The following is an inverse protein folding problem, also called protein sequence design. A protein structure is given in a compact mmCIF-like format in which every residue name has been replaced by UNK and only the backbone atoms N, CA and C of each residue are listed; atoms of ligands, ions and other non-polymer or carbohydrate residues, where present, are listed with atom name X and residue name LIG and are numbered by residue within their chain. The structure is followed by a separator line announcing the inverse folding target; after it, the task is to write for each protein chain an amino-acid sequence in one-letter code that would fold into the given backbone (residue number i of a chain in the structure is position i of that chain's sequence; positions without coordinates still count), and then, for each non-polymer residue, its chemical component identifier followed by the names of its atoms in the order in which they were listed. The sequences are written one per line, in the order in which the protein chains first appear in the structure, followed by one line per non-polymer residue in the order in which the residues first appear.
data_IF_919367499778
#
_entry.id   IF_919367499778
#
_cell.length_a   1.000
_cell.length_b   1.000
_cell.length_c   1.000
_cell.angle_alpha   90.00
_cell.angle_beta   90.00
_cell.angle_gamma   90.00
#
_symmetry.space_group_name_H-M   'P 1'
#
loop_
_entity.id
_entity.type
_entity.pdbx_description
1 polymer ?
#
# COMPACT_ATOMS: atom_id res chain seq x y z
N UNK A 1 -13.64 -6.18 10.85
CA UNK A 1 -14.30 -6.58 9.84
C UNK A 1 -14.95 -5.25 9.04
N UNK A 2 -14.13 -6.02 7.68
CA UNK A 2 -14.07 -5.09 6.26
C UNK A 2 -15.60 -4.55 6.22
N UNK A 3 -15.87 -3.21 6.54
CA UNK A 3 -16.81 -2.31 5.77
C UNK A 3 -16.74 -2.26 4.14
N UNK A 4 -17.77 -2.31 3.26
CA UNK A 4 -17.88 -2.72 1.99
C UNK A 4 -16.88 -1.72 1.17
N UNK A 5 -16.39 -1.44 0.44
CA UNK A 5 -15.39 -0.42 0.02
C UNK A 5 -16.75 0.34 -0.39
N UNK A 6 -17.08 1.56 -0.62
CA UNK A 6 -18.08 2.51 -0.80
C UNK A 6 -16.92 3.18 -2.42
N UNK A 7 -17.78 2.83 -2.98
CA UNK A 7 -17.55 3.43 -4.74
C UNK A 7 -16.70 4.40 -4.76
N UNK A 8 -15.23 4.18 -5.03
CA UNK A 8 -14.58 6.05 -5.47
C UNK A 8 -15.39 6.43 -6.77
N UNK A 9 -15.62 7.74 -6.58
CA UNK A 9 -15.76 8.10 -8.35
C UNK A 9 -14.08 8.82 -9.00
N UNK A 10 -13.80 8.66 -9.68
CA UNK A 10 -12.59 8.98 -10.79
C UNK A 10 -12.39 9.98 -11.84
N UNK A 11 -11.70 11.08 -11.73
CA UNK A 11 -11.83 12.30 -13.00
C UNK A 11 -10.36 12.41 -13.21
N UNK A 12 -10.35 12.75 -14.82
CA UNK A 12 -9.55 13.16 -15.33
C UNK A 12 -8.74 14.77 -15.05
N UNK A 13 -9.53 15.76 -15.42
CA UNK A 13 -9.16 17.01 -15.19
C UNK A 13 -10.87 17.50 -14.43
N UNK A 14 -10.39 18.69 -13.61
CA UNK A 14 -10.95 19.28 -12.70
C UNK A 14 -10.25 20.71 -12.70
N UNK A 15 -11.52 22.33 -12.20
CA UNK A 15 -10.41 23.54 -12.15
C UNK A 15 -10.75 23.68 -11.02
N UNK A 16 -11.56 22.62 -10.61
CA UNK A 16 -11.88 23.22 -8.87
C UNK A 16 -9.77 22.47 -7.88
N UNK A 17 -10.08 23.58 -6.71
CA UNK A 17 -9.09 22.98 -6.10
C UNK A 17 -8.92 22.09 -5.36
N UNK A 18 -8.19 21.49 -5.15
CA UNK A 18 -7.81 20.36 -4.27
C UNK A 18 -8.80 20.47 -2.87
N UNK A 19 -8.24 21.49 -1.79
CA UNK A 19 -9.09 21.79 -1.02
C UNK A 19 -10.46 21.30 -1.22
N UNK A 20 -11.67 21.99 -2.23
CA UNK A 20 -12.90 21.82 -2.30
C UNK A 20 -13.16 20.64 -2.78
N UNK A 21 -12.06 19.73 -4.36
CA UNK A 21 -12.76 18.70 -4.26
C UNK A 21 -12.66 17.66 -2.77
N UNK A 22 -11.79 17.59 -1.95
CA UNK A 22 -11.65 17.07 -0.70
C UNK A 22 -12.80 17.19 0.02
N UNK A 23 -13.92 18.33 0.16
CA UNK A 23 -14.90 18.51 1.31
C UNK A 23 -15.81 17.52 0.96
N UNK A 24 -16.03 16.91 2.30
CA UNK A 24 -17.71 16.27 2.16
C UNK A 24 -18.86 16.98 1.26
N UNK A 25 -19.28 16.59 0.63
CA UNK A 25 -20.95 17.27 -0.23
C UNK A 25 -20.34 18.21 -1.05
N UNK A 26 -19.14 17.74 -1.45
CA UNK A 26 -18.88 18.13 -3.29
C UNK A 26 -19.38 17.38 -4.41
N UNK A 27 -19.70 18.08 -5.18
CA UNK A 27 -20.81 17.29 -6.30
C UNK A 27 -19.92 16.43 -7.43
N UNK A 28 -19.88 15.20 -7.21
CA UNK A 28 -19.40 14.46 -8.77
C UNK A 28 -19.95 13.88 -9.58
N UNK A 29 -21.04 14.69 -9.71
CA UNK A 29 -22.56 14.19 -11.03
C UNK A 29 -21.83 14.37 -12.65
N UNK A 30 -20.20 14.29 -12.79
CA UNK A 30 -19.74 14.12 -14.20
C UNK A 30 -18.56 13.39 -13.73
N UNK A 31 -18.38 12.83 -12.56
CA UNK A 31 -17.17 11.83 -12.17
C UNK A 31 -17.72 10.19 -12.77
N UNK A 32 -16.70 9.35 -13.07
CA UNK A 32 -17.22 8.25 -13.29
C UNK A 32 -16.65 7.23 -12.05
N UNK A 33 -17.86 6.08 -12.17
CA UNK A 33 -17.26 4.97 -10.56
C UNK A 33 -15.92 4.62 -10.90
N UNK A 34 -15.04 4.66 -10.30
CA UNK A 34 -13.86 3.94 -10.29
C UNK A 34 -13.64 2.54 -9.63
N UNK A 35 -13.47 1.80 -10.36
CA UNK A 35 -12.09 0.44 -9.65
C UNK A 35 -11.12 0.26 -8.79
N UNK A 36 -11.40 0.47 -7.17
CA UNK A 36 -10.31 0.47 -6.37
C UNK A 36 -10.59 -0.96 -5.87
N UNK A 37 -9.70 -1.89 -5.31
CA UNK A 37 -7.94 -1.84 -6.17
C UNK A 37 -8.30 -1.61 -7.75
N UNK A 38 -7.22 -1.21 -8.37
CA UNK A 38 -7.56 -1.13 -9.33
C UNK A 38 -6.56 0.36 -10.68
N UNK A 39 -6.44 0.07 -11.65
CA UNK A 39 -5.57 1.17 -12.53
C UNK A 39 -6.24 2.05 -13.39
N UNK A 40 -6.21 3.54 -13.36
CA UNK A 40 -6.67 4.48 -14.54
C UNK A 40 -7.36 3.92 -15.29
N UNK A 41 -6.72 3.28 -16.26
CA UNK A 41 -7.13 2.50 -17.52
C UNK A 41 -7.99 1.16 -17.09
N UNK A 42 -8.20 0.46 -15.84
CA UNK A 42 -9.38 -0.57 -15.94
C UNK A 42 -10.70 -0.08 -15.73
N UNK A 43 -10.89 1.33 -15.01
CA UNK A 43 -12.12 2.18 -14.62
C UNK A 43 -12.48 3.21 -16.00
N UNK A 44 -11.44 3.54 -16.66
CA UNK A 44 -11.63 3.60 -18.04
C UNK A 44 -12.65 2.83 -18.95
N UNK A 45 -12.05 1.38 -19.06
CA UNK A 45 -12.88 0.43 -19.51
C UNK A 45 -14.10 0.23 -19.19
N UNK A 46 -14.28 -0.23 -18.00
CA UNK A 46 -15.14 -0.09 -17.20
C UNK A 46 -16.43 0.59 -17.45
N UNK A 47 -15.93 2.24 -17.79
CA UNK A 47 -17.01 3.04 -17.76
C UNK A 47 -17.13 3.09 -19.30
N UNK A 48 -16.17 2.19 -20.58
CA UNK A 48 -16.76 2.24 -21.48
C UNK A 48 -16.12 2.93 -22.57
N UNK A 49 -15.24 3.96 -21.68
CA UNK A 49 -14.61 4.80 -22.28
C UNK A 49 -13.19 4.41 -23.56
N UNK A 50 -12.60 2.83 -23.47
CA UNK A 50 -11.55 2.47 -23.99
C UNK A 50 -12.38 1.21 -24.40
N UNK A 51 -11.85 0.46 -25.22
CA UNK A 51 -12.25 -0.76 -25.33
C UNK A 51 -11.56 -1.69 -23.94
N UNK A 52 -12.16 -3.50 -24.33
CA UNK A 52 -10.57 -3.90 -23.37
C UNK A 52 -9.61 -4.09 -24.15
N UNK A 53 -8.21 -3.94 -23.42
CA UNK A 53 -6.90 -3.74 -24.81
C UNK A 53 -6.35 -5.08 -24.74
N UNK A 54 -6.83 -6.27 -24.23
CA UNK A 54 -6.59 -7.66 -24.65
C UNK A 54 -7.13 -7.78 -25.85
N UNK A 55 -8.01 -7.55 -26.32
CA UNK A 55 -9.16 -7.88 -27.16
C UNK A 55 -9.17 -7.37 -28.76
N UNK A 56 -8.45 -8.60 -29.13
CA UNK A 56 -8.12 -8.30 -31.11
C UNK A 56 -7.22 -6.91 -30.93
N UNK A 57 -6.90 -6.02 -31.64
CA UNK A 57 -6.17 -5.22 -31.89
C UNK A 57 -6.06 -3.70 -30.92
N UNK A 58 -6.88 -3.89 -29.94
CA UNK A 58 -7.14 -2.36 -29.27
C UNK A 58 -6.30 -1.89 -28.92
N UNK A 59 -4.57 -2.60 -28.77
CA UNK A 59 -3.80 -2.41 -27.76
C UNK A 59 -2.78 -1.78 -28.81
N UNK A 60 -2.75 -2.08 -30.03
CA UNK A 60 -2.02 -2.13 -30.99
C UNK A 60 -2.12 -0.60 -30.79
N UNK A 61 -0.75 -0.14 -30.74
CA UNK A 61 0.50 1.37 -31.12
C UNK A 61 -0.26 2.41 -32.09
N UNK A 62 0.29 1.66 -33.35
CA UNK A 62 -0.36 2.03 -34.81
C UNK A 62 -2.14 2.30 -35.02
N UNK A 63 -2.56 1.54 -34.23
CA UNK A 63 -4.69 2.08 -34.11
C UNK A 63 -4.53 3.46 -33.47
N UNK A 64 -4.00 3.67 -32.31
CA UNK A 64 -4.34 4.79 -31.42
C UNK A 64 -5.32 4.54 -30.71
N UNK A 65 -6.41 3.67 -30.46
CA UNK A 65 -7.40 3.44 -30.13
C UNK A 65 -7.44 3.55 -28.48
N UNK A 66 -7.00 2.99 -27.92
CA UNK A 66 -6.36 3.37 -26.26
C UNK A 66 -4.96 4.74 -26.19
N UNK A 67 -4.93 5.83 -25.99
CA UNK A 67 -3.61 6.63 -25.98
C UNK A 67 -2.45 5.98 -25.32
N UNK A 68 -1.31 5.96 -26.77
CA UNK A 68 -0.55 6.26 -25.33
C UNK A 68 0.46 7.01 -24.62
N UNK A 69 0.64 6.67 -23.41
CA UNK A 69 0.90 7.92 -22.28
C UNK A 69 2.46 8.45 -23.03
N UNK A 70 3.04 7.75 -24.09
CA UNK A 70 4.60 8.33 -24.33
C UNK A 70 4.04 9.55 -25.41
N UNK A 71 2.93 9.67 -26.41
CA UNK A 71 2.43 10.55 -27.37
C UNK A 71 1.36 11.68 -26.48
N UNK A 72 0.79 11.12 -25.30
CA UNK A 72 -0.08 12.06 -24.81
C UNK A 72 0.49 13.20 -23.49
N UNK A 73 1.68 12.58 -23.05
CA UNK A 73 1.97 13.06 -21.52
C UNK A 73 1.26 12.49 -20.31
N UNK A 74 2.15 13.07 -19.61
CA UNK A 74 2.22 12.75 -18.16
C UNK A 74 0.54 12.68 -17.86
N UNK A 75 0.17 14.15 -18.14
CA UNK A 75 -1.14 14.39 -17.62
C UNK A 75 -2.58 13.47 -18.16
N UNK A 76 -2.63 12.58 -18.93
CA UNK A 76 -3.06 11.61 -19.36
C UNK A 76 -3.24 11.19 -18.45
N UNK A 77 -2.86 10.80 -17.68
CA UNK A 77 -2.97 9.15 -16.71
C UNK A 77 -2.47 9.95 -15.41
N UNK A 78 -3.15 11.32 -15.02
CA UNK A 78 -3.16 12.13 -13.49
C UNK A 78 -4.72 12.19 -13.33
N UNK A 79 -5.00 11.45 -12.59
CA UNK A 79 -6.77 11.37 -12.45
C UNK A 79 -6.92 11.88 -10.46
N UNK A 80 -7.91 12.05 -10.93
CA UNK A 80 -8.53 12.70 -8.97
C UNK A 80 -9.56 11.26 -8.61
N UNK A 81 -8.87 10.10 -8.21
CA UNK A 81 -10.00 9.40 -6.60
C UNK A 81 -10.78 10.00 -5.65
N UNK A 82 -11.96 10.19 -5.72
CA UNK A 82 -13.06 11.07 -4.58
C UNK A 82 -14.03 9.72 -4.10
N UNK A 83 -13.76 9.54 -2.62
CA UNK A 83 -14.74 9.02 -2.01
C UNK A 83 -15.36 9.70 -0.98
N UNK A 84 -16.78 9.68 -0.25
CA UNK A 84 -16.68 9.89 1.08
C UNK A 84 -17.19 8.65 1.74
N UNK A 85 -16.87 8.65 3.34
CA UNK A 85 -16.63 7.83 4.72
C UNK A 85 -17.19 8.25 5.37
N UNK A 86 -17.61 7.20 6.22
CA UNK A 86 -18.15 7.83 7.63
C UNK A 86 -16.99 7.19 9.00
N UNK A 87 -16.27 8.59 9.72
CA UNK A 87 -15.52 7.47 11.13
C UNK A 87 -16.62 7.33 11.93
N UNK A 88 -16.65 6.04 12.56
CA UNK A 88 -17.48 5.47 13.92
C UNK A 88 -17.29 6.49 14.47
N UNK A 89 -18.58 6.53 15.43
CA UNK A 89 -18.52 7.01 16.80
C UNK A 89 -17.51 6.26 17.94
N UNK A 90 -17.41 5.09 17.59
CA UNK A 90 -16.42 4.24 19.19
C UNK A 90 -14.68 4.30 18.45
N UNK A 91 -14.42 5.51 17.66
CA UNK A 91 -13.10 6.17 17.02
C UNK A 91 -12.99 7.49 17.80
N UNK A 92 -14.04 7.69 18.51
CA UNK A 92 -13.17 8.94 19.89
C UNK A 92 -12.88 8.81 20.77
N UNK A 93 -11.71 9.84 20.78
CA UNK A 93 -10.52 9.42 22.07
C UNK A 93 -9.78 8.49 21.03
N UNK A 94 -9.62 8.21 20.19
CA UNK A 94 -8.54 7.44 19.82
C UNK A 94 -7.76 7.86 18.61
N UNK A 95 -7.10 7.36 18.19
CA UNK A 95 -6.07 7.88 16.72
C UNK A 95 -6.77 7.26 15.80
N UNK A 96 -6.84 7.99 14.58
CA UNK A 96 -7.58 7.44 13.57
C UNK A 96 -6.37 7.58 12.57
N UNK A 97 -6.59 6.34 11.81
CA UNK A 97 -5.44 5.81 10.67
C UNK A 97 -6.40 6.02 9.78
N UNK A 98 -5.45 6.56 8.33
CA UNK A 98 -5.81 6.16 6.90
C UNK A 98 -4.61 5.47 6.68
N UNK A 99 -4.63 4.26 6.16
CA UNK A 99 -3.65 3.16 5.72
C UNK A 99 -4.21 3.32 4.10
N UNK A 100 -3.13 2.96 3.26
CA UNK A 100 -2.48 3.35 1.56
C UNK A 100 -2.13 2.11 1.61
N UNK A 101 -2.31 0.95 1.28
CA UNK A 101 -1.36 0.13 0.73
C UNK A 101 -0.64 -0.17 -0.38
N UNK A 102 -0.64 0.70 -1.64
CA UNK A 102 -0.16 0.67 -2.36
C UNK A 102 -0.92 1.66 -3.80
N UNK A 103 -0.07 2.53 -4.32
CA UNK A 103 -0.61 3.77 -5.59
C UNK A 103 0.68 3.48 -6.37
N UNK A 104 0.85 3.57 -7.55
CA UNK A 104 1.45 3.65 -8.83
C UNK A 104 0.88 4.56 -9.47
N UNK A 105 1.99 5.97 -9.60
CA UNK A 105 3.27 5.81 -8.62
C UNK A 105 3.46 6.52 -7.70
N UNK A 106 2.62 7.71 -8.29
CA UNK A 106 2.80 8.92 -6.49
C UNK A 106 1.33 9.65 -6.84
N UNK A 107 1.10 9.72 -5.50
CA UNK A 107 -0.60 11.00 -4.75
C UNK A 107 0.07 11.83 -3.97
N UNK A 108 -0.69 12.96 -4.07
CA UNK A 108 -1.23 13.45 -2.84
C UNK A 108 -2.54 12.79 -2.38
N UNK A 109 -2.39 13.09 -1.23
CA UNK A 109 -3.55 12.15 -0.17
C UNK A 109 -4.24 13.67 0.09
N UNK A 110 -5.72 13.82 0.37
CA UNK A 110 -6.73 14.50 0.69
C UNK A 110 -7.66 14.20 1.31
N UNK A 111 -8.05 14.95 2.91
CA UNK A 111 -9.11 14.43 4.16
C UNK A 111 -9.29 16.16 4.32
N UNK A 112 -10.86 16.36 3.93
CA UNK A 112 -11.55 17.18 4.49
C UNK A 112 -10.87 18.70 4.16
N UNK A 113 -10.39 18.48 3.29
CA UNK A 113 -10.07 20.15 2.69
C UNK A 113 -8.17 20.12 3.01
N UNK A 114 -7.65 18.97 2.97
CA UNK A 114 -6.31 19.35 4.23
C UNK A 114 -5.36 18.31 3.29
N UNK A 115 -4.42 18.62 2.77
CA UNK A 115 -3.42 17.93 2.03
C UNK A 115 -2.49 17.12 3.73
N UNK A 116 -3.09 15.71 3.63
CA UNK A 116 -2.37 15.09 4.67
C UNK A 116 -1.54 13.98 4.30
N UNK A 117 -0.64 13.77 3.16
CA UNK A 117 0.41 13.04 2.50
C UNK A 117 0.70 13.23 1.36
N UNK A 118 1.70 12.96 1.46
CA UNK A 118 2.87 12.92 -0.20
C UNK A 118 3.32 11.33 -0.32
N UNK A 119 2.57 10.50 -1.10
CA UNK A 119 3.12 9.18 -1.79
C UNK A 119 4.09 8.90 -2.84
N UNK A 120 4.73 8.31 -2.74
CA UNK A 120 5.56 7.70 -4.25
C UNK A 120 5.96 6.51 -3.63
N UNK A 121 6.22 5.22 -4.93
CA UNK A 121 6.48 3.97 -4.46
C UNK A 121 5.37 3.17 -4.55
N UNK A 122 5.20 2.31 -5.67
CA UNK A 122 4.35 1.12 -5.81
C UNK A 122 3.89 0.61 -4.71
N UNK A 123 4.93 -0.43 -4.27
CA UNK A 123 4.87 -1.15 -3.29
C UNK A 123 4.95 -0.82 -1.73
N UNK A 124 5.40 0.77 -1.36
CA UNK A 124 4.94 1.36 -0.33
C UNK A 124 3.79 1.19 0.38
N UNK A 125 3.64 0.83 1.64
CA UNK A 125 2.29 1.67 2.31
C UNK A 125 2.52 3.17 3.13
N UNK A 126 1.59 3.48 3.26
CA UNK A 126 1.64 4.85 3.83
C UNK A 126 0.52 4.48 5.25
N UNK A 127 1.11 5.33 6.76
CA UNK A 127 -0.15 5.12 7.11
C UNK A 127 -0.09 6.76 8.10
N UNK A 128 -1.26 6.86 7.39
CA UNK A 128 -1.91 8.61 8.14
C UNK A 128 -2.51 8.75 9.29
N UNK A 129 -1.53 9.62 10.16
CA UNK A 129 -2.89 9.98 10.93
C UNK A 129 -3.18 10.85 10.55
N UNK A 130 -4.38 10.97 10.67
CA UNK A 130 -6.09 12.10 10.54
C UNK A 130 -6.82 12.15 11.37
N UNK A 131 -6.59 11.64 13.04
CA UNK A 131 -7.13 12.08 13.74
C UNK A 131 -7.42 13.55 14.01
N UNK A 132 -6.88 14.53 13.68
CA UNK A 132 -6.90 15.87 13.79
C UNK A 132 -8.00 16.96 12.31
N UNK A 133 -8.04 15.84 11.76
CA UNK A 133 -9.00 15.88 10.28
C UNK A 133 -10.05 15.33 10.20
N UNK A 134 -10.32 14.42 11.28
CA UNK A 134 -11.66 13.28 10.79
C UNK A 134 -12.62 14.23 11.94
N UNK A 135 -14.02 14.10 11.16
CA UNK A 135 -15.25 14.50 11.60
C UNK A 135 -15.50 13.25 12.13
N UNK A 136 -15.29 12.85 13.65
CA UNK A 136 -16.01 11.96 14.04
C UNK A 136 -18.05 11.58 14.33
N UNK A 137 -18.17 10.59 13.91
CA UNK A 137 -19.90 10.22 13.73
C UNK A 137 -20.56 10.95 13.07
N UNK A 138 -19.65 11.88 11.59
CA UNK A 138 -19.97 12.60 10.65
C UNK A 138 -19.71 12.19 9.30
N UNK A 139 -19.64 12.57 7.87
CA UNK A 139 -19.54 12.42 6.63
C UNK A 139 -18.24 13.07 6.29
N UNK A 140 -17.04 12.48 5.79
CA UNK A 140 -15.86 13.11 5.84
C UNK A 140 -15.34 12.30 4.01
N UNK A 141 -14.41 13.51 3.88
CA UNK A 141 -13.92 13.25 2.11
C UNK A 141 -12.62 12.83 2.11
N UNK A 142 -12.26 11.66 1.01
CA UNK A 142 -11.16 11.32 0.71
C UNK A 142 -11.07 11.51 -0.40
N UNK A 143 -10.03 12.51 -0.98
CA UNK A 143 -9.63 12.75 -2.24
C UNK A 143 -8.23 12.37 -2.57
N UNK A 144 -7.59 11.69 -3.60
CA UNK A 144 -6.54 11.43 -3.77
C UNK A 144 -6.06 11.51 -5.38
N UNK A 145 -5.37 12.68 -5.56
CA UNK A 145 -4.68 12.88 -6.93
C UNK A 145 -3.43 11.89 -7.34
N UNK A 146 -4.18 11.06 -8.33
CA UNK A 146 -2.98 10.10 -8.99
C UNK A 146 -1.85 10.50 -9.80
N UNK A 147 -0.26 10.45 -9.62
CA UNK A 147 0.07 10.38 -11.33
C UNK A 147 0.97 9.42 -11.44
N UNK A 148 1.05 9.73 -12.82
CA UNK A 148 1.79 8.34 -13.52
C UNK A 148 3.58 8.50 -13.40
N UNK A 149 4.31 7.90 -13.16
CA UNK A 149 5.63 7.79 -13.22
C UNK A 149 6.41 9.04 -13.93
N UNK A 150 7.34 9.39 -13.52
CA UNK A 150 8.03 10.92 -13.53
C UNK A 150 8.31 10.64 -15.47
N UNK A 151 9.00 10.17 -16.06
CA UNK A 151 9.09 9.72 -17.60
C UNK A 151 8.34 8.90 -18.31
N UNK A 152 6.78 9.43 -18.73
CA UNK A 152 5.75 8.22 -19.34
C UNK A 152 6.22 8.13 -20.81
N UNK A 153 7.76 7.85 -20.97
CA UNK A 153 7.58 7.60 -22.93
C UNK A 153 7.81 8.24 -23.43
N UNK A 154 9.46 8.48 -23.23
CA UNK A 154 9.79 8.66 -24.62
C UNK A 154 10.21 7.59 -25.00
N UNK A 155 9.83 6.89 -26.05
CA UNK A 155 10.37 5.59 -26.71
C UNK A 155 11.51 6.08 -27.13
N UNK A 156 13.02 5.72 -26.56
CA UNK A 156 14.22 5.90 -27.60
C UNK A 156 14.40 4.37 -28.18
N UNK A 157 14.41 4.73 -29.74
CA UNK A 157 14.71 4.04 -30.89
C UNK A 157 15.83 2.96 -30.29
N UNK A 158 15.94 1.62 -30.09
CA UNK A 158 17.17 0.68 -29.77
C UNK A 158 18.21 1.18 -28.84
N UNK A 159 18.44 0.59 -28.10
CA UNK A 159 19.17 0.28 -26.69
C UNK A 159 19.72 -0.45 -27.14
N UNK A 160 21.28 -0.47 -27.04
CA UNK A 160 22.37 -1.71 -27.29
C UNK A 160 21.80 -2.52 -26.36
N UNK A 161 22.10 -3.80 -26.63
CA UNK A 161 21.95 -5.01 -25.85
C UNK A 161 21.02 -5.45 -24.98
N UNK A 162 19.62 -4.64 -25.01
CA UNK A 162 18.45 -4.85 -24.79
C UNK A 162 17.62 -5.85 -25.94
N UNK A 163 16.93 -6.49 -25.31
CA UNK A 163 16.07 -7.50 -26.41
C UNK A 163 14.75 -7.11 -26.79
N UNK A 164 15.22 -5.96 -27.61
CA UNK A 164 13.80 -4.75 -28.12
C UNK A 164 13.52 -3.62 -27.34
N UNK A 165 12.15 -3.13 -27.44
CA UNK A 165 11.42 -2.14 -27.00
C UNK A 165 11.01 -2.74 -25.65
N UNK A 166 11.53 -2.19 -24.43
CA UNK A 166 10.38 -2.52 -23.27
C UNK A 166 9.44 -1.54 -23.59
N UNK A 167 7.50 -1.86 -22.92
CA UNK A 167 7.02 -1.54 -23.16
C UNK A 167 6.25 -0.95 -22.20
N UNK A 168 6.79 -1.73 -21.04
CA UNK A 168 6.43 -1.16 -19.41
C UNK A 168 7.13 0.13 -19.17
N UNK A 169 6.33 1.14 -19.18
CA UNK A 169 7.42 2.50 -18.76
C UNK A 169 7.44 3.62 -19.84
N UNK A 170 7.07 2.45 -21.14
CA UNK A 170 7.60 3.51 -22.34
C UNK A 170 8.48 3.97 -23.45
N UNK A 171 9.41 4.34 -22.01
CA UNK A 171 10.51 4.99 -22.74
C UNK A 171 11.72 3.76 -23.37
N UNK A 172 11.66 2.25 -23.24
CA UNK A 172 13.14 1.86 -22.97
C UNK A 172 13.90 1.72 -21.76
N UNK A 173 13.66 2.84 -20.97
CA UNK A 173 14.88 2.53 -20.12
C UNK A 173 13.79 2.29 -18.50
N UNK A 174 14.59 1.36 -17.81
CA UNK A 174 14.11 0.36 -17.29
C UNK A 174 14.34 0.63 -16.10
N UNK A 175 14.99 1.58 -15.73
CA UNK A 175 15.69 2.25 -14.62
C UNK A 175 14.70 3.58 -13.91
N UNK A 176 14.01 3.99 -14.92
CA UNK A 176 13.56 5.55 -14.71
C UNK A 176 11.99 5.22 -14.75
N UNK A 177 11.63 4.56 -15.60
CA UNK A 177 9.72 4.26 -15.87
C UNK A 177 9.48 2.88 -15.26
N UNK A 178 10.03 2.17 -15.11
CA UNK A 178 9.72 0.60 -14.42
C UNK A 178 9.20 0.67 -13.57
N UNK A 179 8.17 0.50 -12.72
CA UNK A 179 7.42 0.23 -11.15
C UNK A 179 7.25 -0.97 -10.76
N UNK A 180 7.59 -2.09 -11.70
CA UNK A 180 7.47 -3.34 -11.16
C UNK A 180 8.35 -4.16 -12.34
N UNK A 181 9.62 -4.59 -12.34
CA UNK A 181 10.95 -4.86 -13.20
C UNK A 181 10.01 -6.15 -13.47
N UNK A 182 9.59 -7.10 -12.47
CA UNK A 182 9.13 -8.30 -13.27
C UNK A 182 7.82 -7.97 -14.26
N UNK A 183 7.53 -7.31 -14.57
CA UNK A 183 6.71 -7.05 -15.74
C UNK A 183 7.24 -6.73 -17.20
N UNK A 184 8.68 -6.44 -17.37
CA UNK A 184 9.62 -5.98 -18.24
C UNK A 184 9.83 -7.38 -19.07
N UNK A 185 9.52 -7.94 -19.72
CA UNK A 185 9.37 -9.37 -20.49
C UNK A 185 8.87 -10.63 -20.26
N UNK A 186 7.69 -10.31 -19.72
CA UNK A 186 6.74 -11.18 -19.49
C UNK A 186 5.24 -11.34 -19.81
N UNK A 187 4.51 -11.40 -19.63
CA UNK A 187 3.08 -11.39 -20.08
C UNK A 187 2.49 -10.02 -20.82
N UNK A 188 2.81 -8.79 -19.94
CA UNK A 188 2.34 -7.94 -20.37
C UNK A 188 3.48 -6.85 -20.79
N UNK A 189 4.37 -7.19 -21.42
CA UNK A 189 5.80 -6.03 -21.81
C UNK A 189 6.21 -6.72 -23.51
N UNK A 190 5.33 -7.89 -23.72
CA UNK A 190 5.17 -7.66 -25.30
C UNK A 190 5.04 -7.11 -26.10
N UNK A 191 5.42 -6.72 -27.91
CA UNK A 191 5.12 -5.90 -28.17
C UNK A 191 3.94 -5.33 -28.46
N UNK A 192 2.57 -6.43 -27.72
CA UNK A 192 1.34 -5.88 -27.70
C UNK A 192 0.95 -5.48 -26.16
N UNK A 193 1.72 -6.05 -25.21
CA UNK A 193 1.69 -5.43 -24.29
C UNK A 193 0.87 -4.16 -24.21
N UNK A 194 1.02 -3.94 -22.62
CA UNK A 194 -0.58 -2.83 -22.05
C UNK A 194 0.68 -1.75 -21.36
N UNK A 195 1.43 -0.66 -22.19
CA UNK A 195 2.32 0.31 -21.98
C UNK A 195 1.92 1.30 -21.37
N UNK A 196 2.92 1.47 -20.05
CA UNK A 196 2.82 2.61 -19.23
C UNK A 196 1.31 2.67 -18.53
N UNK A 197 0.51 2.39 -17.94
CA UNK A 197 -1.16 2.13 -18.10
C UNK A 197 -1.52 1.45 -16.74
N UNK A 198 -0.28 1.50 -15.72
CA UNK A 198 -0.64 0.28 -14.35
C UNK A 198 -0.80 1.46 -13.74
N UNK A 199 -0.71 3.00 -13.78
CA UNK A 199 -1.04 4.28 -13.09
C UNK A 199 -2.64 3.90 -12.31
N UNK A 200 -2.26 3.88 -10.96
CA UNK A 200 -3.66 4.16 -9.95
C UNK A 200 -3.40 3.29 -8.62
N UNK A 201 -4.51 3.43 -7.75
CA UNK A 201 -4.52 2.81 -6.62
C UNK A 201 -5.17 1.44 -6.60
N UNK A 202 -3.98 0.43 -6.44
CA UNK A 202 -3.94 -0.62 -6.90
C UNK A 202 -3.84 -1.68 -5.99
N UNK A 203 -4.12 -1.30 -4.48
CA UNK A 203 -3.95 -1.98 -3.36
C UNK A 203 -4.85 -1.59 -2.56
N UNK A 204 -5.66 -1.78 -1.45
CA UNK A 204 -6.85 -1.22 -0.59
C UNK A 204 -6.28 -0.07 0.15
N UNK A 205 -7.51 0.31 0.35
CA UNK A 205 -7.48 1.46 1.45
C UNK A 205 -8.21 1.52 2.30
N UNK A 206 -7.85 1.46 3.90
CA UNK A 206 -8.25 1.00 4.72
C UNK A 206 -8.49 2.35 6.10
N UNK A 207 -9.49 2.44 6.96
CA UNK A 207 -9.68 3.46 8.10
C UNK A 207 -9.67 2.13 9.30
N UNK A 208 -9.13 2.89 9.98
CA UNK A 208 -8.93 1.78 11.32
C UNK A 208 -8.57 2.98 12.29
N UNK A 209 -8.62 2.30 13.86
CA UNK A 209 -7.90 3.20 14.66
C UNK A 209 -7.75 2.75 15.89
N UNK A 210 -6.40 3.24 16.47
CA UNK A 210 -5.56 2.38 17.60
C UNK A 210 -5.66 3.27 18.63
N UNK A 211 -5.40 2.67 19.71
CA UNK A 211 -5.53 3.42 21.61
C UNK A 211 -3.87 4.49 20.88
N UNK A 212 -3.26 4.65 22.44
CA UNK A 212 -2.14 6.09 22.05
C UNK A 212 -0.94 5.45 22.03
N UNK A 213 -0.67 4.14 21.64
CA UNK A 213 0.28 3.46 21.00
C UNK A 213 0.40 2.14 19.79
N UNK A 214 1.13 2.46 18.90
CA UNK A 214 0.83 1.18 17.87
C UNK A 214 2.03 0.46 17.38
N UNK A 215 1.69 -0.68 16.81
CA UNK A 215 2.87 -1.38 16.98
C UNK A 215 2.80 -1.56 15.41
N UNK A 216 3.78 -1.78 14.72
CA UNK A 216 4.48 -2.17 13.11
C UNK A 216 5.70 -2.63 12.79
N UNK A 217 5.32 -3.35 11.55
CA UNK A 217 6.61 -3.90 11.37
C UNK A 217 7.23 -4.91 11.64
N UNK A 218 6.48 -6.27 12.35
CA UNK A 218 6.90 -7.08 13.26
C UNK A 218 7.63 -7.95 12.20
N UNK A 219 9.07 -8.63 12.41
CA UNK A 219 9.86 -9.37 12.03
C UNK A 219 10.53 -10.27 12.78
N UNK A 220 10.13 -11.29 12.23
CA UNK A 220 10.84 -12.38 13.17
C UNK A 220 12.37 -13.11 12.29
N UNK A 221 13.46 -12.99 13.11
CA UNK A 221 14.85 -13.97 12.71
C UNK A 221 14.73 -15.62 13.19
N UNK A 222 14.38 -16.74 12.39
CA UNK A 222 14.42 -17.82 12.90
C UNK A 222 16.27 -18.49 12.89
N UNK A 223 16.67 -18.72 13.46
CA UNK A 223 17.99 -19.49 13.78
C UNK A 223 18.13 -20.73 14.26
N UNK A 224 17.82 -21.73 13.46
CA UNK A 224 18.20 -23.25 13.45
C UNK A 224 19.51 -23.70 13.95
N UNK A 225 19.64 -25.07 14.81
CA UNK A 225 20.57 -25.69 15.42
C UNK A 225 20.80 -26.53 13.73
N UNK A 226 22.00 -26.76 13.25
CA UNK A 226 22.14 -27.53 12.23
C UNK A 226 23.32 -29.12 12.73
N UNK A 227 23.36 -30.19 12.73
CA UNK A 227 22.56 -30.62 11.23
C UNK A 227 20.91 -31.08 11.40
N UNK A 228 20.44 -31.60 12.84
CA UNK A 228 19.28 -31.71 13.23
C UNK A 228 18.19 -31.41 13.78
N UNK A 229 18.30 -29.92 13.34
CA UNK A 229 17.36 -28.93 13.35
C UNK A 229 16.46 -28.83 14.97
N UNK A 230 17.04 -29.55 15.98
CA UNK A 230 16.65 -29.46 17.09
C UNK A 230 15.96 -28.58 17.95
N UNK A 231 16.24 -27.19 17.41
CA UNK A 231 16.85 -25.94 18.00
C UNK A 231 16.38 -25.05 17.59
N UNK A 232 15.46 -24.23 17.87
CA UNK A 232 14.98 -23.00 17.31
C UNK A 232 15.47 -21.43 17.87
N UNK A 233 15.92 -20.98 17.78
CA UNK A 233 16.42 -19.51 18.20
C UNK A 233 15.69 -18.45 17.81
N UNK A 234 14.21 -17.80 18.36
CA UNK A 234 13.47 -16.86 17.90
C UNK A 234 14.18 -15.26 18.29
N UNK A 235 14.57 -14.70 17.02
CA UNK A 235 14.48 -13.21 17.48
C UNK A 235 12.92 -12.08 16.95
N UNK A 236 13.08 -11.85 17.53
CA UNK A 236 11.21 -11.12 17.46
C UNK A 236 11.91 -9.21 17.59
N UNK A 237 11.36 -9.04 16.40
CA UNK A 237 12.01 -7.73 16.40
C UNK A 237 10.36 -6.49 16.06
N UNK A 238 10.11 -5.26 16.72
CA UNK A 238 9.42 -4.64 16.09
C UNK A 238 9.48 -3.16 16.86
N UNK A 239 8.12 -2.49 15.65
CA UNK A 239 8.41 -0.72 15.90
C UNK A 239 6.99 -0.41 16.64
N UNK A 240 7.83 0.69 17.64
CA UNK A 240 6.80 0.67 18.61
C UNK A 240 6.50 2.87 18.36
N UNK A 241 5.28 3.01 18.14
CA UNK A 241 5.39 4.55 17.51
C UNK A 241 4.07 5.06 18.89
N UNK A 242 4.71 6.32 19.23
CA UNK A 242 3.78 7.47 20.03
C UNK A 242 3.17 7.90 19.36
N UNK A 243 2.13 7.51 18.51
CA UNK A 243 1.47 9.04 17.87
C UNK A 243 0.69 10.23 18.29
N UNK A 244 1.42 10.68 19.89
CA UNK A 244 0.80 11.55 20.46
C UNK A 244 0.98 12.56 20.87
N UNK A 245 0.99 13.46 21.14
CA UNK A 245 1.85 15.10 21.69
C UNK A 245 2.45 14.76 22.67
N UNK A 246 1.61 14.01 23.40
CA UNK A 246 2.97 13.58 25.00
C UNK A 246 3.37 12.34 25.07
N UNK A 247 4.77 12.37 25.96
CA UNK A 247 5.13 11.13 26.48
C UNK A 247 4.07 9.95 27.35
N UNK A 248 4.33 8.77 26.44
CA UNK A 248 3.53 7.93 27.53
C UNK A 248 4.77 6.43 27.80
N UNK A 249 4.40 5.87 28.57
CA UNK A 249 4.70 4.74 29.38
C UNK A 249 3.67 3.50 28.27
N UNK A 250 4.16 2.60 28.11
CA UNK A 250 3.83 1.43 27.35
C UNK A 250 4.34 0.05 27.83
N UNK A 251 4.18 -1.24 27.71
CA UNK A 251 4.29 -2.33 27.69
C UNK A 251 4.21 -3.16 26.64
N UNK A 252 5.09 -3.82 25.62
CA UNK A 252 4.55 -4.87 24.68
C UNK A 252 4.92 -6.11 25.51
N UNK A 253 3.91 -6.36 25.07
CA UNK A 253 4.02 -8.31 25.24
C UNK A 253 3.47 -9.15 23.59
N UNK A 254 4.46 -10.47 23.58
CA UNK A 254 4.30 -11.45 22.65
C UNK A 254 3.97 -12.28 23.53
N UNK A 255 3.32 -12.95 22.67
CA UNK A 255 2.85 -14.69 23.13
C UNK A 255 2.72 -15.15 21.33
N UNK A 256 3.29 -16.85 21.81
CA UNK A 256 3.25 -17.12 20.46
C UNK A 256 2.35 -18.54 21.04
N UNK A 257 1.15 -18.59 20.29
CA UNK A 257 -0.17 -18.79 20.76
C UNK A 257 -0.05 -20.25 20.34
N UNK A 258 -0.67 -21.13 21.85
CA UNK A 258 -0.25 -22.65 21.69
C UNK A 258 1.03 -23.13 22.46
N UNK A 259 1.69 -22.51 22.37
CA UNK A 259 3.72 -22.87 23.12
C UNK A 259 3.85 -21.87 24.70
N UNK A 260 3.14 -21.79 25.09
CA UNK A 260 3.03 -21.18 26.33
C UNK A 260 4.28 -20.32 26.33
N UNK A 261 4.42 -19.83 25.61
CA UNK A 261 5.70 -18.52 25.45
C UNK A 261 5.17 -17.26 25.26
N UNK A 262 5.22 -16.78 26.55
CA UNK A 262 5.49 -15.26 26.62
C UNK A 262 6.89 -14.32 26.66
N UNK A 263 6.52 -12.78 26.29
CA UNK A 263 7.86 -12.23 26.69
C UNK A 263 7.16 -11.27 27.06
N UNK A 264 8.24 -10.18 27.68
CA UNK A 264 7.46 -8.24 27.34
C UNK A 264 8.00 -7.37 27.91
N UNK A 265 8.00 -6.14 27.70
CA UNK A 265 9.36 -5.23 27.86
C UNK A 265 8.36 -3.68 28.18
N UNK A 266 9.10 -3.09 28.73
CA UNK A 266 8.71 -1.75 29.46
C UNK A 266 8.88 -0.83 28.99
N UNK A 267 8.18 0.40 27.74
CA UNK A 267 8.49 1.31 27.44
C UNK A 267 8.25 3.07 27.68
N UNK A 268 9.48 3.71 27.62
CA UNK A 268 9.11 5.34 27.92
C UNK A 268 9.24 6.04 26.55
N UNK A 269 8.32 6.12 25.75
CA UNK A 269 8.11 6.80 23.94
C UNK A 269 7.86 8.31 24.40
N UNK A 270 8.61 9.60 23.97
CA UNK A 270 8.42 10.51 23.67
C UNK A 270 7.24 10.76 22.45
N UNK A 271 6.83 12.20 22.66
CA UNK A 271 5.93 13.09 21.96
C UNK A 271 6.36 12.22 20.28
N UNK A 272 5.51 11.90 19.43
CA UNK A 272 6.02 11.09 17.88
C UNK A 272 6.92 10.21 17.79
N UNK A 273 7.63 10.05 18.89
CA UNK A 273 8.88 8.74 19.03
C UNK A 273 7.89 7.35 18.65
N UNK A 274 8.97 7.18 17.34
CA UNK A 274 9.14 5.56 16.82
C UNK A 274 9.99 4.74 17.28
N UNK A 275 10.28 3.65 17.91
CA UNK A 275 10.96 2.94 18.56
C UNK A 275 11.41 1.74 18.11
N UNK A 276 12.58 1.00 17.21
CA UNK A 276 12.25 -0.35 17.45
C UNK A 276 12.66 -0.98 18.61
N UNK A 277 12.57 -2.20 18.98
CA UNK A 277 12.81 -2.99 19.86
C UNK A 277 12.74 -4.48 19.35
N UNK A 278 13.64 -5.53 19.84
CA UNK A 278 14.06 -6.73 20.00
C UNK A 278 13.85 -7.27 21.03
N UNK A 279 13.18 -8.86 21.06
CA UNK A 279 13.05 -9.75 21.80
C UNK A 279 14.03 -10.99 21.52
N UNK A 280 15.05 -11.27 22.30
CA UNK A 280 16.39 -12.33 21.83
C UNK A 280 16.27 -13.08 22.83
N UNK A 281 16.55 -14.25 22.39
CA UNK A 281 16.75 -15.70 23.22
C UNK A 281 17.22 -15.66 24.57
N UNK A 282 18.90 -14.66 24.32
CA UNK A 282 19.61 -14.10 25.76
C UNK A 282 18.52 -13.52 26.65
N UNK A 283 17.80 -12.50 26.25
CA UNK A 283 17.00 -11.66 27.23
C UNK A 283 15.85 -12.86 27.65
N UNK A 284 15.05 -13.41 26.76
CA UNK A 284 13.98 -14.44 26.63
C UNK A 284 14.12 -15.84 26.20
N UNK A 285 14.58 -16.66 27.47
CA UNK A 285 15.11 -18.20 26.99
C UNK A 285 14.48 -19.23 26.55
N UNK A 286 13.07 -18.88 26.93
CA UNK A 286 11.71 -19.18 25.97
C UNK A 286 11.33 -18.83 24.95
N UNK A 287 12.55 -18.03 23.76
CA UNK A 287 12.52 -17.93 22.55
C UNK A 287 13.48 -19.10 22.15
N UNK A 288 13.83 -19.72 22.87
CA UNK A 288 14.58 -21.12 22.14
C UNK A 288 13.57 -22.55 22.40
N UNK A 289 13.27 -22.50 21.60
CA UNK A 289 11.98 -23.56 21.24
C UNK A 289 12.92 -24.97 20.79
N UNK A 290 12.78 -25.97 21.53
CA UNK A 290 13.31 -27.25 21.21
C UNK A 290 12.40 -28.06 20.70
N UNK A 291 12.72 -28.68 20.11
CA UNK A 291 12.19 -29.80 18.59
C UNK A 291 11.13 -29.36 17.93
N UNK A 292 11.53 -27.84 17.35
CA UNK A 292 10.39 -26.61 16.48
C UNK A 292 9.63 -27.75 16.03
N UNK A 293 8.33 -27.01 15.22
CA UNK A 293 7.64 -28.24 14.17
C UNK A 293 8.56 -26.90 13.09
N UNK A 294 9.04 -27.66 11.96
CA UNK A 294 9.25 -27.38 11.02
C UNK A 294 8.76 -27.08 9.77
N UNK A 295 8.61 -25.63 8.62
CA UNK A 295 7.83 -25.89 7.59
C UNK A 295 8.88 -26.32 6.60
N UNK A 296 8.02 -27.23 6.01
CA UNK A 296 8.78 -28.07 4.70
C UNK A 296 7.67 -27.82 3.71
N UNK A 297 8.30 -27.53 2.48
CA UNK A 297 7.37 -27.50 1.10
C UNK A 297 6.90 -29.09 1.10
N UNK A 298 5.73 -28.79 0.08
CA UNK A 298 4.99 -30.17 -0.48
C UNK A 298 5.82 -30.99 -0.72
N UNK A 299 5.33 -32.60 -0.68
CA UNK A 299 5.97 -33.70 -0.75
C UNK A 299 7.73 -33.75 -0.05
N UNK A 300 7.47 -32.61 1.48
CA UNK A 300 8.77 -32.45 2.40
C UNK A 300 8.39 -32.96 3.66
N UNK A 301 7.10 -32.17 3.64
CA UNK A 301 6.74 -32.42 4.93
C UNK A 301 5.38 -31.75 4.92
N UNK A 302 5.06 -30.94 6.14
CA UNK A 302 3.91 -30.32 6.58
C UNK A 302 4.50 -28.98 6.73
N UNK A 303 3.56 -28.12 5.68
CA UNK A 303 3.91 -26.95 5.90
C UNK A 303 3.33 -26.05 7.43
N UNK A 304 3.83 -26.44 8.68
CA UNK A 304 3.80 -25.94 9.50
C UNK A 304 3.87 -24.51 9.92
N UNK A 305 3.68 -23.62 10.82
CA UNK A 305 3.55 -22.18 11.03
C UNK A 305 2.80 -22.43 12.57
N UNK A 306 3.78 -20.89 13.16
CA UNK A 306 3.54 -20.75 14.46
C UNK A 306 2.87 -19.46 14.26
N UNK A 307 1.69 -18.90 14.93
CA UNK A 307 1.13 -18.01 15.25
C UNK A 307 1.76 -16.85 16.33
N UNK A 308 2.65 -15.81 15.92
CA UNK A 308 2.53 -14.82 17.08
C UNK A 308 1.95 -13.58 17.14
N UNK A 309 1.01 -13.28 18.51
CA UNK A 309 0.27 -12.12 18.90
C UNK A 309 1.36 -10.91 19.47
N UNK A 310 1.72 -9.52 18.83
CA UNK A 310 1.82 -8.88 19.27
C UNK A 310 0.78 -8.00 19.87
N UNK A 311 1.09 -7.28 21.40
CA UNK A 311 -0.07 -6.50 21.95
C UNK A 311 1.18 -5.05 22.92
N UNK A 312 0.72 -3.84 22.69
CA UNK A 312 0.95 -2.94 23.33
C UNK A 312 -0.48 -2.47 24.24
N UNK A 313 0.10 -2.16 25.35
CA UNK A 313 -0.96 -1.76 26.67
C UNK A 313 -0.07 -0.08 27.09
N UNK A 314 -1.07 0.75 27.69
CA UNK A 314 -0.16 1.94 27.91
C UNK A 314 -1.18 1.92 29.59
#
# INVERSE_FOLDING_TARGET
PYRRQRQMSIRDRTKDPAEKISQPGYQTGKWMPAIVPGTVLNSLVHNKVYPEPYYGMNNKLDRNIIPDLAKTGREFYTYWFRTEFDVPENYKDKIVWLQVDGINYRAEIWVNGYLLGNMSGMFKPEYINITDFARIGQKNALAIKVYPVDMPGTIKPKQWGAAGEFHNGGDGNIGLNTTMLMSVGWDFTFNDGIRDRNTGIWKNISLYATDKAVIRHPFIKSELSKPNYDLAKETVSVEVTNPTQRGIKCTVKGEIIGENITFSKDLNLFRGETKEICFTPEEFPQLTIKNPRLWWPIFKGNPELYELKLTVSI
#
